data_IF_792471550549
#
_entry.id   IF_792471550549
#
_cell.length_a   1.000
_cell.length_b   1.000
_cell.length_c   1.000
_cell.angle_alpha   90.00
_cell.angle_beta   90.00
_cell.angle_gamma   90.00
#
_symmetry.space_group_name_H-M   'P 1'
#
loop_
_entity.id
_entity.type
_entity.pdbx_description
1 polymer ?
#
# COMPACT_ATOMS: atom_id res chain seq x y z
N UNK A 1 23.12 -21.90 -11.33
CA UNK A 1 22.09 -21.66 -11.05
C UNK A 1 20.55 -22.81 -10.95
N UNK A 2 20.71 -23.02 -10.19
CA UNK A 2 18.92 -23.56 -10.53
C UNK A 2 17.76 -22.92 -11.27
N UNK A 3 17.33 -23.16 -12.05
CA UNK A 3 16.51 -22.52 -12.91
C UNK A 3 15.29 -22.59 -12.18
N UNK A 4 15.25 -21.43 -11.58
CA UNK A 4 14.06 -20.71 -10.99
C UNK A 4 12.30 -20.78 -11.85
N UNK A 5 11.66 -22.07 -11.31
CA UNK A 5 10.14 -22.64 -11.93
C UNK A 5 9.55 -21.02 -11.78
N UNK A 6 9.51 -20.53 -13.41
CA UNK A 6 8.32 -19.39 -13.31
C UNK A 6 6.77 -19.82 -13.42
N UNK A 7 6.28 -18.90 -11.87
CA UNK A 7 4.82 -19.08 -11.80
C UNK A 7 4.44 -18.36 -12.75
N UNK A 8 2.61 -18.71 -13.44
CA UNK A 8 2.07 -18.05 -14.42
C UNK A 8 1.09 -17.08 -13.12
N UNK A 9 0.48 -15.91 -13.60
CA UNK A 9 -0.84 -15.09 -12.73
C UNK A 9 -1.36 -15.91 -12.55
N UNK A 10 -1.79 -16.69 -13.06
CA UNK A 10 -2.74 -17.83 -13.21
C UNK A 10 -2.99 -18.16 -11.70
N UNK A 11 -1.72 -19.03 -11.78
CA UNK A 11 -1.08 -20.24 -11.01
C UNK A 11 -1.47 -18.93 -9.54
N UNK A 12 -0.62 -18.43 -9.47
CA UNK A 12 -0.78 -17.14 -8.27
C UNK A 12 -2.26 -16.37 -8.03
N UNK A 13 -3.14 -16.80 -9.02
CA UNK A 13 -4.63 -16.24 -8.47
C UNK A 13 -5.37 -17.37 -8.02
N UNK A 14 -4.94 -18.85 -8.28
CA UNK A 14 -5.43 -20.37 -7.67
C UNK A 14 -5.06 -19.75 -6.60
N UNK A 15 -3.63 -20.25 -6.01
CA UNK A 15 -2.92 -20.07 -4.77
C UNK A 15 -3.15 -19.38 -4.14
N UNK A 16 -3.41 -17.94 -3.98
CA UNK A 16 -4.06 -17.12 -3.22
C UNK A 16 -4.72 -16.08 -3.82
N UNK A 17 -6.28 -16.30 -4.36
CA UNK A 17 -6.75 -15.10 -4.64
C UNK A 17 -6.98 -13.91 -4.23
N UNK A 18 -7.15 -13.76 -2.69
CA UNK A 18 -7.07 -12.73 -1.87
C UNK A 18 -5.66 -11.76 -1.96
N UNK A 19 -4.32 -12.45 -1.89
CA UNK A 19 -3.27 -11.60 -2.54
C UNK A 19 -3.07 -11.33 -3.18
N UNK A 20 -3.65 -11.75 -4.41
CA UNK A 20 -3.32 -11.43 -5.71
C UNK A 20 -4.15 -10.22 -6.17
N UNK A 21 -5.86 -10.58 -5.88
CA UNK A 21 -6.44 -9.08 -5.93
C UNK A 21 -6.32 -7.84 -4.96
N UNK A 22 -5.74 -8.22 -4.06
CA UNK A 22 -5.48 -7.41 -3.29
C UNK A 22 -4.46 -6.45 -3.79
N UNK A 23 -3.17 -7.17 -4.35
CA UNK A 23 -1.86 -6.63 -4.67
C UNK A 23 -2.31 -6.25 -5.95
N UNK A 24 -3.29 -6.10 -6.64
CA UNK A 24 -3.80 -5.26 -7.69
C UNK A 24 -4.46 -3.84 -7.30
N UNK A 25 -5.78 -4.09 -6.62
CA UNK A 25 -5.85 -2.91 -5.85
C UNK A 25 -4.78 -1.92 -5.13
N UNK A 26 -3.56 -2.65 -4.42
CA UNK A 26 -2.33 -1.74 -3.73
C UNK A 26 -1.95 -0.90 -5.33
N UNK A 27 -1.62 -1.80 -6.23
CA UNK A 27 -1.14 -1.28 -7.40
C UNK A 27 -2.09 0.43 -8.01
N UNK A 28 -3.09 -0.09 -7.94
CA UNK A 28 -3.82 1.35 -8.17
C UNK A 28 -3.62 2.38 -7.13
N UNK A 29 -4.00 2.33 -5.63
CA UNK A 29 -3.65 2.94 -4.24
C UNK A 29 -2.55 3.74 -4.12
N UNK A 30 -0.96 2.62 -4.10
CA UNK A 30 0.26 3.78 -4.11
C UNK A 30 -0.06 4.84 -5.01
N UNK A 31 0.51 4.29 -6.21
CA UNK A 31 0.59 5.57 -7.27
C UNK A 31 -0.13 6.84 -7.52
N UNK A 32 -1.59 6.22 -7.05
CA UNK A 32 -2.70 7.40 -6.88
C UNK A 32 -2.07 8.55 -6.10
N UNK A 33 -1.94 7.33 -4.68
CA UNK A 33 -1.06 8.57 -3.16
C UNK A 33 0.05 9.36 -4.22
N UNK A 34 0.89 9.29 -4.21
CA UNK A 34 2.38 9.65 -4.85
C UNK A 34 2.04 10.35 -5.62
N UNK A 35 1.86 10.21 -7.25
CA UNK A 35 1.82 11.09 -7.97
C UNK A 35 0.63 12.12 -7.98
N UNK A 36 -1.27 11.25 -8.06
CA UNK A 36 -2.39 11.74 -7.93
C UNK A 36 -2.01 12.70 -7.04
N UNK A 37 -1.91 12.66 -5.62
CA UNK A 37 -1.62 13.19 -4.49
C UNK A 37 -0.92 14.53 -4.56
N UNK A 38 0.43 14.59 -5.43
CA UNK A 38 0.93 15.78 -5.98
C UNK A 38 0.20 16.61 -6.81
N UNK A 39 -0.71 16.02 -8.04
CA UNK A 39 -1.44 17.03 -8.60
C UNK A 39 -2.47 17.45 -7.73
N UNK A 40 -3.45 16.71 -6.70
CA UNK A 40 -4.30 17.27 -5.93
C UNK A 40 -3.82 18.42 -5.22
N UNK A 41 -2.60 18.33 -4.68
CA UNK A 41 -2.16 19.29 -3.77
C UNK A 41 -2.21 20.82 -4.75
N UNK A 42 -1.53 20.33 -6.03
CA UNK A 42 -1.68 21.45 -6.97
C UNK A 42 -2.59 22.22 -7.20
N UNK A 43 -4.01 21.33 -7.43
CA UNK A 43 -5.26 21.70 -7.39
C UNK A 43 -5.59 22.46 -6.75
N UNK A 44 -5.39 21.99 -5.38
CA UNK A 44 -5.62 22.72 -4.29
C UNK A 44 -4.89 23.70 -3.46
N UNK A 45 -4.00 24.31 -4.69
CA UNK A 45 -3.19 25.67 -4.33
C UNK A 45 -2.24 25.16 -3.37
N UNK A 46 -1.41 24.15 -2.53
CA UNK A 46 -0.69 24.19 -1.88
C UNK A 46 0.31 24.28 -2.58
N UNK A 47 1.53 25.24 -1.32
CA UNK A 47 3.14 25.86 -2.18
C UNK A 47 3.95 23.92 -2.53
N UNK A 48 4.68 24.17 -3.06
CA UNK A 48 5.74 23.37 -3.35
C UNK A 48 5.89 22.41 -1.84
N UNK A 49 6.51 23.53 -1.11
CA UNK A 49 6.72 22.92 0.43
C UNK A 49 5.77 21.91 1.04
N UNK A 50 4.71 22.34 1.03
CA UNK A 50 3.36 22.20 1.41
C UNK A 50 3.16 20.71 0.62
N UNK A 51 3.15 20.23 -0.16
CA UNK A 51 3.34 19.12 -1.24
C UNK A 51 4.67 18.35 -0.70
N UNK A 52 5.63 18.91 -0.58
CA UNK A 52 6.84 17.90 -0.64
C UNK A 52 6.46 17.40 1.14
N UNK A 53 6.02 18.03 2.23
CA UNK A 53 5.66 18.07 2.93
C UNK A 53 4.77 16.67 3.61
N UNK A 54 3.97 16.76 2.85
CA UNK A 54 2.66 15.59 2.21
C UNK A 54 3.24 14.78 1.84
N UNK A 55 4.02 14.40 0.86
CA UNK A 55 5.27 13.44 0.22
C UNK A 55 5.94 12.74 1.60
N UNK A 56 6.68 13.59 2.22
CA UNK A 56 7.72 13.26 3.19
C UNK A 56 6.70 12.28 3.86
N UNK A 57 5.57 13.00 4.33
CA UNK A 57 4.60 12.86 6.00
C UNK A 57 4.06 11.28 5.43
N UNK A 58 3.57 10.94 4.19
CA UNK A 58 3.03 9.77 3.41
C UNK A 58 4.27 8.77 3.53
N UNK A 59 5.31 8.77 3.40
CA UNK A 59 6.82 7.75 3.01
C UNK A 59 7.06 7.92 4.59
N UNK A 60 7.44 8.11 5.44
CA UNK A 60 7.73 8.43 6.85
C UNK A 60 6.49 7.45 7.81
N UNK A 61 5.33 7.72 7.29
CA UNK A 61 4.29 7.01 8.00
C UNK A 61 4.23 5.56 7.81
N UNK A 62 4.59 5.41 6.22
CA UNK A 62 4.69 4.19 5.91
C UNK A 62 5.79 3.24 6.88
N UNK A 63 6.57 3.86 6.57
CA UNK A 63 7.49 3.39 7.59
C UNK A 63 7.53 2.88 8.62
N UNK A 64 7.00 4.00 9.36
CA UNK A 64 6.67 3.62 10.69
C UNK A 64 5.83 2.63 10.92
N UNK A 65 4.81 2.86 10.23
CA UNK A 65 3.38 1.67 10.30
C UNK A 65 3.94 0.37 9.88
N UNK A 66 4.92 0.08 9.28
CA UNK A 66 5.23 -1.07 8.87
C UNK A 66 5.58 -2.38 9.45
N UNK A 67 6.71 -1.71 10.68
CA UNK A 67 7.11 -2.59 11.87
C UNK A 67 6.24 -3.00 12.68
N UNK A 68 4.81 -2.04 13.06
CA UNK A 68 4.03 -2.80 14.29
C UNK A 68 3.07 -3.53 13.11
N UNK A 69 2.65 -3.29 12.03
CA UNK A 69 1.89 -3.72 11.04
C UNK A 69 2.19 -5.13 11.09
N UNK A 70 3.69 -5.13 10.23
CA UNK A 70 4.50 -6.20 10.39
C UNK A 70 4.52 -7.87 11.60
N UNK A 71 4.82 -6.87 12.68
CA UNK A 71 4.86 -7.51 13.71
C UNK A 71 3.37 -8.21 14.25
N UNK A 72 2.37 -7.37 14.02
CA UNK A 72 1.05 -7.97 14.47
C UNK A 72 0.35 -8.88 13.12
N UNK A 73 0.92 -8.83 11.60
CA UNK A 73 1.18 -9.98 10.89
C UNK A 73 1.50 -11.45 10.92
N UNK A 74 2.72 -11.36 11.86
CA UNK A 74 3.07 -12.58 12.48
C UNK A 74 2.67 -13.19 13.72
N UNK A 75 1.90 -12.60 14.34
CA UNK A 75 1.02 -12.87 15.32
C UNK A 75 -0.43 -13.58 15.59
N UNK A 76 -0.65 -12.61 14.12
CA UNK A 76 -1.90 -13.09 14.16
C UNK A 76 -2.02 -13.93 12.40
N UNK A 77 -3.04 -13.92 12.21
CA UNK A 77 -3.75 -14.34 10.81
C UNK A 77 -3.75 -13.12 10.20
N UNK A 78 -2.33 -13.61 9.07
CA UNK A 78 -2.23 -12.10 8.05
C UNK A 78 -3.60 -11.92 7.20
N UNK A 79 -4.78 -12.79 6.86
CA UNK A 79 -5.40 -12.33 6.36
C UNK A 79 -6.81 -11.15 7.45
N UNK A 80 -6.39 -11.42 8.43
CA UNK A 80 -7.11 -10.59 9.43
C UNK A 80 -6.76 -9.01 9.53
N UNK A 81 -5.38 -9.20 9.70
CA UNK A 81 -4.71 -8.02 9.73
C UNK A 81 -4.94 -7.40 8.47
N UNK A 82 -4.58 -8.07 7.55
CA UNK A 82 -5.03 -7.32 5.82
C UNK A 82 -6.21 -6.67 5.76
N UNK A 83 -7.16 -7.17 6.00
CA UNK A 83 -8.41 -6.75 6.01
C UNK A 83 -8.83 -5.74 7.17
N UNK A 84 -8.31 -5.69 8.23
CA UNK A 84 -8.27 -4.01 9.43
C UNK A 84 -7.53 -3.55 8.63
N UNK A 85 -6.62 -3.37 8.39
CA UNK A 85 -5.80 -2.48 7.52
C UNK A 85 -6.66 -2.17 6.18
N UNK A 86 -6.79 -2.45 5.52
CA UNK A 86 -7.67 -1.81 4.75
C UNK A 86 -9.00 -1.46 5.00
N UNK A 87 -9.75 -2.16 5.86
CA UNK A 87 -10.90 -1.36 6.19
C UNK A 87 -10.87 -0.22 7.13
N UNK A 88 -9.62 -0.22 7.74
CA UNK A 88 -9.40 1.31 8.71
C UNK A 88 -8.71 2.10 7.74
N UNK A 89 -7.69 1.68 6.54
CA UNK A 89 -7.77 2.92 5.55
C UNK A 89 -8.45 3.32 4.86
N UNK A 90 -9.87 2.67 4.76
CA UNK A 90 -10.93 2.96 4.36
C UNK A 90 -12.02 4.30 4.35
N UNK A 91 -12.11 4.09 5.96
CA UNK A 91 -12.51 4.95 7.06
C UNK A 91 -11.40 5.82 7.02
N UNK A 92 -10.59 5.92 7.24
CA UNK A 92 -9.65 7.13 7.03
C UNK A 92 -9.79 8.26 5.71
N UNK A 93 -9.61 7.95 4.70
CA UNK A 93 -9.81 8.05 3.24
C UNK A 93 -11.71 8.90 3.22
N UNK A 94 -12.61 8.58 4.08
CA UNK A 94 -13.30 9.13 4.05
C UNK A 94 -13.53 10.46 5.22
N UNK A 95 -12.81 10.44 6.19
CA UNK A 95 -12.37 11.39 6.78
C UNK A 95 -11.47 12.22 6.25
N UNK A 96 -10.54 11.94 5.61
CA UNK A 96 -10.02 13.29 4.74
C UNK A 96 -10.60 13.77 3.56
N UNK A 97 -11.66 13.10 3.38
CA UNK A 97 -12.49 13.65 2.28
C UNK A 97 -13.34 14.87 2.57
N UNK A 98 -13.84 14.34 4.20
CA UNK A 98 -15.03 15.09 4.84
C UNK A 98 -14.01 16.32 5.52
N UNK A 99 -12.34 16.23 6.00
CA UNK A 99 -11.27 17.44 6.42
C UNK A 99 -11.23 18.22 5.29
N UNK A 100 -11.21 18.17 4.43
CA UNK A 100 -10.78 19.10 3.50
C UNK A 100 -12.11 19.85 2.82
N UNK A 101 -13.70 19.13 2.67
CA UNK A 101 -14.82 19.76 2.28
C UNK A 101 -15.03 20.79 3.45
N UNK A 102 -14.44 20.29 4.97
CA UNK A 102 -15.21 21.89 5.67
C UNK A 102 -14.45 22.96 5.90
N UNK A 103 -13.63 22.78 4.88
CA UNK A 103 -12.10 23.90 5.00
C UNK A 103 -12.31 25.22 3.85
N UNK A 104 -13.62 26.17 3.80
CA UNK A 104 -13.66 27.16 2.30
C UNK A 104 -12.51 27.63 2.04
N UNK A 105 -11.29 27.76 3.49
CA UNK A 105 -10.41 28.96 3.12
C UNK A 105 -9.15 28.64 2.64
N UNK A 106 -9.21 27.49 1.85
CA UNK A 106 -8.26 26.43 1.46
C UNK A 106 -7.60 28.22 0.36
N UNK A 107 -8.19 28.54 -0.50
CA UNK A 107 -8.08 29.26 -1.90
C UNK A 107 -7.22 30.70 -2.01
N UNK A 108 -6.83 31.18 -0.38
CA UNK A 108 -5.80 32.58 -0.25
C UNK A 108 -4.69 32.11 0.16
N UNK A 109 -3.21 32.10 -0.15
CA UNK A 109 -2.60 32.06 1.06
C UNK A 109 -1.27 32.68 0.33
N UNK A 110 -1.05 33.43 1.13
CA UNK A 110 0.76 34.37 0.83
C UNK A 110 1.58 33.59 0.82
N UNK A 111 2.70 33.38 -0.01
CA UNK A 111 4.51 32.68 0.06
C UNK A 111 4.73 32.56 1.71
N UNK A 112 4.64 33.87 2.36
CA UNK A 112 5.54 33.36 3.58
C UNK A 112 4.93 32.34 4.30
N UNK A 113 6.20 31.52 4.75
CA UNK A 113 6.31 30.75 5.42
C UNK A 113 6.15 30.96 7.06
N UNK A 114 5.95 32.09 7.49
CA UNK A 114 5.67 31.99 9.10
C UNK A 114 4.11 31.85 9.02
N UNK A 115 3.25 32.69 7.88
CA UNK A 115 1.69 32.55 7.58
C UNK A 115 1.38 30.85 7.32
N UNK A 116 2.60 30.65 6.43
CA UNK A 116 2.26 28.86 6.37
C UNK A 116 2.27 27.89 7.82
N UNK A 117 3.10 28.21 8.52
CA UNK A 117 3.09 27.60 9.74
C UNK A 117 2.10 28.29 10.41
N UNK A 118 1.17 29.49 10.84
CA UNK A 118 0.35 29.44 11.56
C UNK A 118 -1.07 28.95 10.92
N UNK A 119 -1.13 28.54 9.45
CA UNK A 119 -2.35 28.35 8.92
C UNK A 119 -2.25 26.81 9.04
N UNK A 120 -1.29 25.93 9.06
CA UNK A 120 -0.72 24.50 9.51
C UNK A 120 -1.87 24.31 10.89
N UNK A 121 -1.74 25.50 11.94
CA UNK A 121 -2.13 25.66 12.93
C UNK A 121 -3.58 24.77 12.82
N UNK A 122 -4.41 24.83 12.20
CA UNK A 122 -6.25 24.85 12.64
C UNK A 122 -6.91 23.71 11.47
N UNK A 123 -6.67 23.69 10.82
CA UNK A 123 -7.72 22.95 9.57
C UNK A 123 -6.65 22.37 8.77
N UNK A 124 -5.51 22.51 8.33
CA UNK A 124 -4.88 21.60 7.58
C UNK A 124 -4.02 20.62 8.53
N UNK A 125 -3.38 20.82 9.84
CA UNK A 125 -3.23 19.88 10.69
C UNK A 125 -3.79 18.80 10.27
N UNK A 126 -5.17 18.51 10.55
CA UNK A 126 -5.64 17.51 10.28
C UNK A 126 -6.05 16.51 9.53
N UNK A 127 -5.66 17.22 8.46
CA UNK A 127 -5.66 16.73 7.04
C UNK A 127 -4.53 15.54 7.03
N UNK A 128 -3.09 16.71 7.51
CA UNK A 128 -2.07 16.04 7.25
C UNK A 128 -1.64 14.57 8.58
N UNK A 129 -2.62 14.71 9.19
CA UNK A 129 -2.62 14.15 10.44
C UNK A 129 -3.58 12.33 9.51
N UNK A 130 -4.76 12.54 9.09
CA UNK A 130 -5.40 11.77 8.33
C UNK A 130 -4.76 10.97 7.59
N UNK A 131 -4.03 11.69 6.25
CA UNK A 131 -3.38 11.37 4.92
C UNK A 131 -2.50 10.36 5.70
N UNK A 132 -1.65 10.85 6.81
CA UNK A 132 -0.39 10.09 7.56
C UNK A 132 -0.68 8.97 7.74
N UNK A 133 -1.84 8.84 8.77
CA UNK A 133 -2.78 7.67 9.30
C UNK A 133 -3.06 6.67 7.97
N UNK A 134 -3.57 7.52 6.84
CA UNK A 134 -4.06 6.46 5.98
C UNK A 134 -2.82 6.06 5.39
N UNK A 135 -1.62 6.75 4.72
CA UNK A 135 -0.54 5.98 4.38
C UNK A 135 0.03 4.99 5.55
N UNK A 136 0.15 5.42 6.71
CA UNK A 136 0.80 4.08 7.21
C UNK A 136 -0.11 2.37 7.43
N UNK A 137 -1.76 3.44 7.30
CA UNK A 137 -2.52 1.53 6.94
C UNK A 137 -2.06 1.01 5.40
N UNK A 138 -2.04 1.54 4.46
CA UNK A 138 -1.94 1.16 3.28
C UNK A 138 -0.93 1.05 2.57
N UNK A 139 0.59 1.76 2.84
CA UNK A 139 1.60 1.36 2.62
C UNK A 139 1.74 -0.12 2.52
N UNK A 140 1.92 -0.41 4.43
CA UNK A 140 2.07 -1.86 4.14
C UNK A 140 1.54 -2.74 3.53
N UNK A 141 0.47 -2.60 2.98
CA UNK A 141 -0.56 -3.53 2.57
C UNK A 141 0.41 -4.63 1.47
N UNK A 142 1.15 -4.05 0.52
CA UNK A 142 2.37 -4.46 -0.52
C UNK A 142 2.80 -5.54 0.46
N UNK A 143 3.64 -5.00 1.74
CA UNK A 143 4.38 -6.28 2.48
C UNK A 143 3.52 -7.35 2.39
N UNK A 144 2.67 -6.70 3.37
CA UNK A 144 1.73 -7.92 3.77
C UNK A 144 1.29 -8.89 2.53
N UNK A 145 0.82 -8.44 1.15
CA UNK A 145 0.32 -8.99 0.56
C UNK A 145 1.42 -9.96 -0.27
N UNK A 146 2.74 -9.78 -0.34
CA UNK A 146 3.67 -10.56 -0.14
C UNK A 146 4.02 -11.65 0.64
N UNK A 147 3.39 -11.21 1.88
CA UNK A 147 4.10 -12.66 3.22
C UNK A 147 2.76 -13.29 2.91
N UNK A 148 1.84 -13.29 2.54
CA UNK A 148 0.38 -13.60 2.51
C UNK A 148 0.93 -14.54 1.24
N UNK A 149 0.57 -14.09 0.36
CA UNK A 149 1.50 -15.32 -1.19
C UNK A 149 2.30 -16.56 -0.83
N UNK A 150 3.46 -16.30 0.13
CA UNK A 150 4.61 -16.79 0.24
C UNK A 150 4.13 -17.54 1.39
N UNK A 151 3.18 -17.71 2.51
CA UNK A 151 2.51 -18.85 3.33
C UNK A 151 1.99 -19.78 2.76
N UNK A 152 1.65 -19.68 1.23
CA UNK A 152 0.99 -21.16 0.30
C UNK A 152 2.24 -21.54 -0.12
N UNK A 153 3.25 -21.12 -0.56
CA UNK A 153 4.29 -21.68 -1.63
C UNK A 153 5.54 -22.00 -0.20
N UNK A 154 6.16 -23.17 -1.24
CA UNK A 154 7.31 -23.32 -0.98
C UNK A 154 8.47 -21.95 -1.07
N UNK A 155 9.36 -22.24 -0.20
CA UNK A 155 10.61 -21.41 0.36
C UNK A 155 11.75 -21.01 -1.51
N UNK A 156 11.14 -21.84 -2.56
CA UNK A 156 12.13 -22.23 -3.98
C UNK A 156 11.37 -21.54 -4.71
N UNK A 157 10.17 -21.40 -4.62
CA UNK A 157 8.98 -20.03 -5.51
C UNK A 157 8.91 -19.14 -4.58
N UNK A 158 8.97 -18.69 -3.59
CA UNK A 158 9.07 -16.73 -3.33
C UNK A 158 9.44 -15.98 -4.82
N UNK A 159 10.40 -16.23 -4.94
CA UNK A 159 11.27 -14.86 -5.59
C UNK A 159 10.49 -15.39 -6.59
N UNK A 160 10.09 -15.84 -7.56
CA UNK A 160 9.16 -16.42 -8.85
C UNK A 160 7.76 -15.83 -8.38
N UNK A 161 6.96 -16.07 -7.05
CA UNK A 161 5.64 -15.16 -6.90
C UNK A 161 5.75 -14.08 -6.63
N UNK A 162 7.03 -13.25 -5.62
CA UNK A 162 7.24 -11.95 -5.76
C UNK A 162 7.27 -11.33 -7.15
N UNK A 163 7.98 -11.86 -8.10
CA UNK A 163 7.95 -11.26 -9.32
C UNK A 163 6.91 -11.03 -10.10
N UNK A 164 6.00 -12.13 -9.98
CA UNK A 164 4.78 -12.17 -10.52
C UNK A 164 3.52 -11.43 -9.89
N UNK A 165 3.45 -11.19 -8.51
CA UNK A 165 3.13 -10.12 -7.88
C UNK A 165 3.60 -8.57 -8.34
N UNK A 166 4.92 -8.60 -8.29
CA UNK A 166 4.89 -7.02 -8.88
C UNK A 166 4.67 -6.83 -10.30
N UNK A 167 4.64 -8.20 -10.89
CA UNK A 167 4.04 -7.43 -12.37
C UNK A 167 2.47 -7.45 -12.24
N UNK A 168 1.78 -7.80 -11.44
CA UNK A 168 0.39 -7.62 -11.26
C UNK A 168 0.24 -6.00 -10.79
N UNK A 169 0.97 -5.69 -9.42
CA UNK A 169 0.90 -4.15 -8.98
C UNK A 169 1.66 -3.73 -10.10
N UNK A 170 2.50 -3.63 -10.83
CA UNK A 170 2.80 -3.03 -12.10
C UNK A 170 1.99 -2.54 -13.18
N UNK A 171 0.93 -3.48 -13.28
CA UNK A 171 0.01 -2.97 -14.30
C UNK A 171 -0.76 -2.29 -14.19
N UNK A 172 -1.75 -2.78 -12.84
CA UNK A 172 -2.45 -1.75 -12.20
C UNK A 172 -1.53 -0.16 -11.99
N UNK A 173 -0.38 -0.05 -11.79
CA UNK A 173 0.41 0.97 -11.28
C UNK A 173 0.10 2.33 -12.64
N UNK A 174 0.71 1.42 -13.50
CA UNK A 174 0.36 2.06 -14.96
C UNK A 174 -0.67 3.03 -15.49
N UNK A 175 -1.86 1.88 -14.82
CA UNK A 175 -3.00 3.08 -15.43
C UNK A 175 -3.90 3.51 -14.45
N UNK A 176 -3.02 3.29 -13.19
CA UNK A 176 -3.39 4.17 -11.77
C UNK A 176 -4.37 5.59 -11.72
N UNK A 177 -3.31 6.32 -12.96
CA UNK A 177 -3.00 7.66 -12.63
C UNK A 177 -4.32 8.13 -13.38
N UNK A 178 -4.48 6.99 -14.99
CA UNK A 178 -5.84 7.69 -15.32
C UNK A 178 -7.24 7.33 -15.04
N UNK A 179 -7.33 6.24 -14.06
CA UNK A 179 -8.48 6.01 -13.38
C UNK A 179 -8.85 7.12 -12.36
N UNK A 180 -7.70 7.19 -12.11
CA UNK A 180 -7.82 8.12 -10.55
C UNK A 180 -8.33 9.65 -10.79
N UNK A 181 -7.46 10.25 -12.18
CA UNK A 181 -7.80 11.77 -12.78
C UNK A 181 -9.01 11.69 -13.48
N UNK A 182 -9.67 10.36 -13.76
CA UNK A 182 -11.55 10.52 -14.12
C UNK A 182 -12.41 10.79 -12.81
N UNK A 183 -11.81 10.07 -11.91
CA UNK A 183 -12.82 10.44 -10.93
C UNK A 183 -12.38 11.85 -10.15
N UNK A 184 -11.08 12.48 -10.40
CA UNK A 184 -11.11 13.95 -9.84
C UNK A 184 -11.67 15.50 -11.04
N UNK A 185 -11.40 14.75 -12.42
CA UNK A 185 -12.65 14.92 -13.39
C UNK A 185 -13.85 15.22 -12.93
N UNK A 186 -14.55 14.24 -12.45
CA UNK A 186 -16.13 14.01 -12.21
C UNK A 186 -16.46 15.14 -10.70
N UNK A 187 -15.62 14.28 -10.26
CA UNK A 187 -16.02 14.79 -9.10
C UNK A 187 -15.13 15.70 -7.63
N UNK A 188 -14.36 16.64 -9.07
CA UNK A 188 -13.50 17.75 -8.45
C UNK A 188 -12.33 17.18 -7.70
N UNK A 189 -11.18 17.67 -7.09
CA UNK A 189 -10.12 17.05 -6.29
C UNK A 189 -10.10 16.53 -5.44
N UNK A 190 -11.62 16.42 -4.89
CA UNK A 190 -11.60 15.42 -3.65
C UNK A 190 -12.00 14.07 -4.36
N UNK A 191 -12.31 14.07 -5.36
CA UNK A 191 -12.62 12.70 -6.15
C UNK A 191 -11.68 11.39 -6.07
N UNK A 192 -10.07 12.19 -5.64
CA UNK A 192 -8.70 11.48 -5.50
C UNK A 192 -9.48 10.48 -4.23
N UNK A 193 -9.82 10.79 -2.93
CA UNK A 193 -10.47 9.84 -1.82
C UNK A 193 -11.53 8.83 -2.47
N UNK A 194 -12.58 9.42 -3.05
CA UNK A 194 -13.54 8.39 -3.35
C UNK A 194 -12.62 7.45 -4.36
N UNK A 195 -12.04 7.75 -5.09
CA UNK A 195 -11.08 6.59 -5.74
C UNK A 195 -10.22 5.59 -4.65
N UNK A 196 -9.60 6.08 -3.72
CA UNK A 196 -8.55 5.31 -2.87
C UNK A 196 -9.68 4.43 -1.82
N UNK A 197 -11.05 5.00 -1.21
CA UNK A 197 -11.85 4.37 -0.94
C UNK A 197 -12.46 3.38 -1.23
N UNK A 198 -12.60 3.59 -2.58
CA UNK A 198 -13.22 2.50 -3.76
C UNK A 198 -12.34 1.07 -3.83
N UNK A 199 -11.11 1.29 -3.84
CA UNK A 199 -10.13 0.35 -3.90
C UNK A 199 -9.92 -0.40 -2.38
N UNK A 200 -9.55 0.70 -1.62
CA UNK A 200 -9.28 0.24 0.03
C UNK A 200 -10.79 -0.60 0.09
N UNK A 201 -11.78 -0.22 0.14
CA UNK A 201 -13.00 -1.05 0.26
C UNK A 201 -13.00 -2.65 -0.11
N UNK A 202 -12.46 -2.45 -1.40
CA UNK A 202 -13.02 -3.70 -2.12
C UNK A 202 -11.69 -4.79 -1.60
N UNK A 203 -10.54 -4.40 -1.18
CA UNK A 203 -9.48 -5.21 -0.30
C UNK A 203 -10.22 -5.73 0.48
N UNK A 204 -10.84 -5.02 1.57
CA UNK A 204 -11.69 -5.64 2.81
C UNK A 204 -12.66 -6.28 2.42
N UNK A 205 -13.85 -5.82 2.29
CA UNK A 205 -14.63 -6.68 1.43
C UNK A 205 -14.44 -8.14 0.70
N UNK A 206 -13.74 -7.99 0.23
CA UNK A 206 -12.96 -9.03 -0.79
C UNK A 206 -12.32 -10.50 0.35
N UNK A 207 -11.43 -9.40 0.76
CA UNK A 207 -11.13 -10.36 2.13
C UNK A 207 -12.15 -11.12 3.21
N UNK A 208 -12.82 -10.32 3.75
CA UNK A 208 -14.15 -10.94 4.18
C UNK A 208 -14.73 -12.34 3.86
N UNK A 209 -15.21 -12.01 2.35
CA UNK A 209 -15.55 -13.01 1.85
C UNK A 209 -15.02 -14.15 1.00
N UNK A 210 -13.70 -13.95 1.36
CA UNK A 210 -12.65 -15.48 1.18
C UNK A 210 -12.54 -15.88 2.79
N UNK A 211 -12.34 -15.25 3.74
CA UNK A 211 -12.79 -15.52 5.18
C UNK A 211 -13.30 -16.84 5.02
N UNK A 212 -14.82 -16.49 4.78
CA UNK A 212 -15.78 -17.41 5.01
C UNK A 212 -16.01 -18.85 3.75
N UNK A 213 -14.54 -18.29 3.05
CA UNK A 213 -14.88 -19.61 1.66
C UNK A 213 -13.62 -20.70 2.02
N UNK A 214 -12.39 -20.09 2.70
CA UNK A 214 -11.21 -20.95 3.29
C UNK A 214 -10.65 -21.04 4.08
N UNK A 215 -10.57 -21.93 5.05
CA UNK A 215 -9.94 -22.27 6.41
C UNK A 215 -8.38 -21.71 6.48
N UNK A 216 -7.67 -20.76 7.15
CA UNK A 216 -6.39 -20.66 7.51
C UNK A 216 -5.81 -22.15 7.22
N UNK A 217 -4.86 -22.26 6.11
CA UNK A 217 -3.18 -22.68 6.57
C UNK A 217 -2.31 -22.10 6.70
N UNK A 218 -2.12 -22.54 8.26
CA UNK A 218 -1.05 -21.93 8.60
C UNK A 218 0.29 -22.42 8.45
N UNK A 219 1.19 -21.68 8.08
CA UNK A 219 3.06 -22.26 7.81
C UNK A 219 3.26 -21.46 9.22
N UNK A 220 3.73 -21.74 10.02
CA UNK A 220 4.07 -20.87 11.30
C UNK A 220 5.77 -20.56 11.11
N UNK A 221 6.42 -20.83 10.02
CA UNK A 221 7.40 -20.44 9.89
C UNK A 221 7.99 -19.43 9.09
N UNK A 222 6.67 -18.42 8.52
CA UNK A 222 7.61 -17.64 7.83
C UNK A 222 7.30 -15.94 8.41
N UNK A 223 8.28 -15.34 8.71
CA UNK A 223 8.03 -13.96 8.98
C UNK A 223 8.11 -13.26 8.21
N UNK A 224 7.55 -12.13 8.62
CA UNK A 224 7.07 -10.88 7.96
C UNK A 224 8.23 -10.22 7.61
N UNK A 225 8.83 -9.83 6.43
CA UNK A 225 9.71 -9.02 5.71
C UNK A 225 9.62 -7.72 5.52
N UNK A 226 9.79 -6.53 5.85
CA UNK A 226 9.58 -5.35 4.73
C UNK A 226 10.38 -5.18 3.26
N UNK A 227 9.23 -5.15 2.53
CA UNK A 227 10.24 -5.01 1.27
C UNK A 227 9.90 -3.58 0.38
N UNK A 228 10.58 -2.87 -0.31
CA UNK A 228 10.47 -1.98 -0.66
C UNK A 228 9.70 -1.48 -2.06
N UNK A 229 8.85 -1.46 -2.24
CA UNK A 229 7.95 -1.50 -4.02
C UNK A 229 9.39 -1.50 -4.84
N UNK A 230 10.08 -0.89 -5.18
CA UNK A 230 10.71 -1.20 -6.31
C UNK A 230 12.09 -2.77 -6.07
N UNK A 231 11.48 -3.48 -5.33
CA UNK A 231 12.55 -4.34 -4.90
C UNK A 231 12.70 -5.45 -6.22
N UNK A 232 14.21 -5.69 -6.42
CA UNK A 232 14.44 -6.45 -7.55
C UNK A 232 14.27 -7.87 -7.44
N UNK A 233 14.37 -8.80 -8.20
CA UNK A 233 14.15 -10.69 -7.78
C UNK A 233 15.30 -10.73 -6.80
N UNK A 234 17.00 -10.49 -7.37
CA UNK A 234 17.83 -10.59 -6.76
C UNK A 234 17.62 -10.03 -5.07
N UNK A 235 16.99 -8.66 -5.00
CA UNK A 235 16.71 -8.12 -3.72
C UNK A 235 15.87 -9.41 -2.99
N UNK A 236 14.82 -9.90 -3.71
CA UNK A 236 14.00 -11.16 -3.10
C UNK A 236 14.71 -12.63 -2.57
N UNK A 237 15.89 -12.79 -3.61
CA UNK A 237 16.83 -13.98 -2.65
C UNK A 237 17.90 -13.81 -1.53
N UNK A 238 17.96 -12.45 -1.16
CA UNK A 238 18.36 -11.91 0.01
C UNK A 238 17.41 -11.63 1.37
N UNK A 239 16.57 -12.39 1.08
CA UNK A 239 15.48 -12.39 2.18
C UNK A 239 15.93 -13.44 3.32
N UNK A 240 15.80 -13.63 4.27
CA UNK A 240 16.16 -14.84 5.40
C UNK A 240 15.07 -15.85 5.37
N UNK A 241 14.25 -15.55 5.03
CA UNK A 241 12.69 -16.49 4.84
C UNK A 241 13.40 -17.59 3.31
N UNK A 242 13.78 -17.02 2.21
CA UNK A 242 14.15 -17.89 0.90
C UNK A 242 14.93 -18.98 1.42
N UNK A 243 15.51 -18.97 1.96
CA UNK A 243 16.49 -20.69 2.36
C UNK A 243 17.78 -20.50 1.84
N UNK A 244 18.39 -19.69 1.07
CA UNK A 244 19.35 -19.41 0.19
C UNK A 244 20.59 -19.63 1.51
N UNK A 245 21.11 -20.57 2.10
CA UNK A 245 22.03 -21.07 2.97
C UNK A 245 23.31 -20.46 2.06
N UNK A 246 23.53 -19.45 2.82
CA UNK A 246 25.22 -19.26 1.94
C UNK A 246 26.43 -19.84 2.51
N UNK A 247 25.99 -20.47 3.57
CA UNK A 247 26.67 -21.70 4.43
C UNK A 247 27.08 -22.88 3.32
N UNK A 248 26.21 -23.15 2.66
CA UNK A 248 26.70 -24.51 2.18
C UNK A 248 27.70 -24.28 0.60
N UNK A 249 27.97 -23.53 0.71
CA UNK A 249 28.98 -22.77 -0.91
C UNK A 249 30.81 -23.67 -0.26
N UNK A 250 30.78 -23.12 1.05
CA UNK A 250 32.46 -23.52 1.35
C UNK A 250 32.74 -25.06 1.94
N UNK A 251 31.79 -26.00 1.61
CA UNK A 251 32.24 -27.77 1.75
C UNK A 251 31.95 -28.08 0.16
N UNK A 252 32.57 -27.90 -0.92
CA UNK A 252 33.09 -28.57 -2.10
C UNK A 252 34.36 -28.29 -2.40
#
# INVERSE_FOLDING_TARGET
FKKTSRIKIKDLYKISPLATFSMFCVGFIHPAIFTMGAVYGALMNFSVFEISLYLFLITLSGAIFQWPIGYLSDRFDRRIILIITALFGSILTVLCFFSVSISPDFINLSSDWKTILQHISNHRLLFYILISLYAGMSLPLFSLNLAYVNDFLPKEKFVSAGAGMQIIFGISAMTAPFVCSFFMKNFGPNGIFIFLFIFQTLIGVFGIYRMTRRSTEENPNNTFTPMPRNITPLGMELDPDTGVDLNKENKN
#
